data_IF_399107561781
#
_entry.id   IF_399107561781
#
_cell.length_a   1.000
_cell.length_b   1.000
_cell.length_c   1.000
_cell.angle_alpha   90.00
_cell.angle_beta   90.00
_cell.angle_gamma   90.00
#
_symmetry.space_group_name_H-M   'P 1'
#
loop_
_entity.id
_entity.type
_entity.pdbx_description
1 polymer ?
#
# COMPACT_ATOMS: atom_id res chain seq x y z
N UNK A 1 -26.76 -34.23 24.05
CA UNK A 1 -25.78 -34.70 23.30
C UNK A 1 -25.40 -33.49 22.43
N UNK A 2 -23.83 -33.39 23.28
CA UNK A 2 -22.93 -32.57 22.24
C UNK A 2 -22.51 -33.02 20.92
N UNK A 3 -23.27 -32.82 20.09
CA UNK A 3 -22.96 -32.90 18.48
C UNK A 3 -21.20 -32.49 18.16
N UNK A 4 -20.00 -32.83 19.17
CA UNK A 4 -19.03 -32.26 18.47
C UNK A 4 -18.77 -32.77 17.27
N UNK A 5 -18.24 -31.92 16.53
CA UNK A 5 -18.16 -31.93 14.67
C UNK A 5 -16.72 -32.55 14.48
N UNK A 6 -16.70 -34.13 14.56
CA UNK A 6 -15.58 -34.76 14.89
C UNK A 6 -14.37 -34.82 13.26
N UNK A 7 -14.59 -33.44 12.37
CA UNK A 7 -13.87 -32.92 11.73
C UNK A 7 -12.92 -31.62 12.01
N UNK A 8 -12.74 -30.96 13.16
CA UNK A 8 -11.51 -30.24 13.36
C UNK A 8 -10.45 -30.80 13.35
N UNK A 9 -9.99 -30.60 11.71
CA UNK A 9 -8.05 -31.21 11.49
C UNK A 9 -7.29 -30.48 13.07
N UNK A 10 -6.28 -30.91 13.19
CA UNK A 10 -5.59 -30.66 14.51
C UNK A 10 -4.69 -29.73 14.77
N UNK A 11 -5.17 -28.62 14.78
CA UNK A 11 -4.54 -27.13 15.17
C UNK A 11 -5.15 -26.32 15.41
N UNK A 12 -5.00 -26.04 17.52
CA UNK A 12 -6.35 -25.10 17.97
C UNK A 12 -6.39 -23.98 17.37
N UNK A 13 -4.77 -23.34 16.77
CA UNK A 13 -4.33 -21.72 16.77
C UNK A 13 -4.14 -21.40 15.26
N UNK A 14 -5.23 -21.82 14.17
CA UNK A 14 -4.19 -21.30 12.72
C UNK A 14 -4.19 -20.31 12.47
N UNK A 15 -3.03 -19.50 12.38
CA UNK A 15 -2.66 -18.07 12.02
C UNK A 15 -2.73 -17.99 10.13
N UNK A 16 -3.58 -16.85 9.28
CA UNK A 16 -3.73 -16.54 8.24
C UNK A 16 -3.31 -15.40 8.28
N UNK A 17 -2.70 -14.95 7.00
CA UNK A 17 -2.01 -13.45 6.55
C UNK A 17 -2.77 -13.42 5.24
N UNK A 18 -3.43 -11.98 5.76
CA UNK A 18 -4.85 -11.52 4.95
C UNK A 18 -3.97 -10.58 4.26
N UNK A 19 -2.91 -10.90 3.57
CA UNK A 19 -1.85 -9.79 2.30
C UNK A 19 -2.39 -10.09 1.11
N UNK A 20 -2.44 -9.60 -0.13
CA UNK A 20 -2.42 -9.91 -1.48
C UNK A 20 -1.28 -10.44 -1.89
N UNK A 21 -1.70 -11.67 -2.03
CA UNK A 21 -0.56 -12.57 -2.25
C UNK A 21 0.30 -12.18 -3.84
N UNK A 22 0.06 -11.32 -5.09
CA UNK A 22 0.41 -10.74 -5.90
C UNK A 22 0.83 -9.66 -5.83
N UNK A 23 2.10 -9.62 -5.56
CA UNK A 23 2.79 -8.19 -5.65
C UNK A 23 2.86 -7.25 -6.68
N UNK A 24 2.52 -5.57 -6.69
CA UNK A 24 2.69 -5.60 -7.65
C UNK A 24 3.59 -3.92 -7.52
N UNK A 25 4.75 -3.83 -8.57
CA UNK A 25 5.79 -2.82 -8.63
C UNK A 25 4.93 -1.28 -8.51
N UNK A 26 5.17 -0.39 -7.98
CA UNK A 26 4.87 1.06 -7.70
C UNK A 26 4.22 1.92 -9.12
N UNK A 27 5.73 1.86 -9.71
CA UNK A 27 5.68 2.32 -11.54
C UNK A 27 4.59 1.63 -12.04
N UNK A 28 3.86 0.70 -12.26
CA UNK A 28 2.80 0.20 -13.27
C UNK A 28 1.17 0.58 -12.77
N UNK A 29 1.61 1.81 -11.86
CA UNK A 29 0.12 2.02 -11.23
C UNK A 29 0.21 3.61 -11.25
N UNK A 30 1.49 4.42 -11.55
CA UNK A 30 1.48 5.57 -11.66
C UNK A 30 0.76 6.49 -12.74
N UNK A 31 0.87 4.86 -14.11
CA UNK A 31 -0.20 5.93 -15.12
C UNK A 31 -1.24 6.08 -14.59
N UNK A 32 -2.02 5.68 -14.20
CA UNK A 32 -3.43 5.24 -13.65
C UNK A 32 -3.53 6.72 -12.71
N UNK A 33 -2.43 7.03 -12.01
CA UNK A 33 -2.16 8.53 -11.42
C UNK A 33 -2.53 9.73 -12.11
N UNK A 34 -1.21 9.66 -13.21
CA UNK A 34 -1.00 10.85 -14.14
C UNK A 34 -2.34 11.14 -14.77
N UNK A 35 -3.36 9.84 -15.26
CA UNK A 35 -4.38 9.96 -15.96
C UNK A 35 -5.47 10.79 -15.57
N UNK A 36 -5.39 10.71 -13.80
CA UNK A 36 -6.45 11.83 -13.28
C UNK A 36 -5.98 12.96 -12.74
N UNK A 37 -4.62 13.03 -12.47
CA UNK A 37 -4.39 14.57 -12.14
C UNK A 37 -2.72 14.30 -13.57
N UNK A 38 -3.37 15.40 -14.64
CA UNK A 38 -2.87 15.76 -15.64
C UNK A 38 -1.22 16.66 -15.65
N UNK A 39 -0.22 16.29 -15.76
CA UNK A 39 1.25 17.52 -15.45
C UNK A 39 2.03 16.85 -14.70
N UNK A 40 1.43 15.52 -13.65
CA UNK A 40 2.41 15.45 -12.70
C UNK A 40 3.65 14.83 -12.98
N UNK A 41 4.52 14.96 -12.38
CA UNK A 41 5.97 14.24 -13.01
C UNK A 41 6.34 13.56 -12.14
N UNK A 42 6.77 12.11 -12.66
CA UNK A 42 7.60 10.92 -11.98
C UNK A 42 8.91 11.39 -11.88
N UNK A 43 9.10 11.31 -10.05
CA UNK A 43 10.70 11.86 -9.86
C UNK A 43 11.08 10.88 -8.85
N UNK A 44 12.32 10.29 -8.16
CA UNK A 44 13.14 9.57 -7.51
C UNK A 44 12.34 10.14 -5.80
N UNK A 45 12.21 9.42 -4.93
CA UNK A 45 11.48 9.55 -3.88
C UNK A 45 12.58 10.47 -2.85
N UNK A 46 13.96 10.50 -3.34
CA UNK A 46 14.84 11.00 -2.60
C UNK A 46 15.15 12.74 -3.00
N UNK A 47 14.71 12.80 -4.52
CA UNK A 47 14.88 14.28 -5.06
C UNK A 47 13.65 15.04 -4.61
N UNK A 48 12.63 13.76 -4.09
CA UNK A 48 10.92 14.89 -3.78
C UNK A 48 11.11 15.48 -2.20
N UNK A 49 11.92 14.59 -1.87
CA UNK A 49 12.12 14.68 -0.17
C UNK A 49 13.10 15.87 -0.19
N UNK A 50 14.28 15.81 -0.97
CA UNK A 50 14.81 17.30 -0.91
C UNK A 50 14.35 18.50 -1.66
N UNK A 51 13.56 18.58 -2.28
CA UNK A 51 12.56 19.15 -2.72
C UNK A 51 11.61 20.14 -1.35
N UNK A 52 10.93 18.95 -0.76
CA UNK A 52 9.99 19.41 0.60
C UNK A 52 11.12 19.83 1.39
N UNK A 53 12.35 19.49 1.99
CA UNK A 53 13.00 19.76 3.09
C UNK A 53 13.53 20.99 3.03
N UNK A 54 13.91 21.74 1.20
CA UNK A 54 14.35 22.77 1.08
C UNK A 54 13.29 23.91 1.79
N UNK A 55 11.88 23.82 2.06
CA UNK A 55 10.94 24.50 2.30
C UNK A 55 11.39 24.92 4.26
N UNK A 56 12.16 25.66 4.29
CA UNK A 56 12.57 26.17 5.63
C UNK A 56 11.81 27.05 6.18
N UNK A 57 10.78 26.56 7.53
CA UNK A 57 10.05 27.81 7.97
C UNK A 57 8.83 27.91 7.32
N UNK A 58 8.30 27.01 6.89
CA UNK A 58 6.84 27.16 5.94
C UNK A 58 5.40 27.53 7.00
N UNK A 59 4.76 28.66 5.61
CA UNK A 59 4.18 29.28 6.28
C UNK A 59 2.59 28.27 6.68
N UNK A 60 1.37 29.12 6.88
CA UNK A 60 0.55 28.15 7.58
C UNK A 60 -0.34 27.55 6.00
N UNK A 61 -0.28 28.58 5.08
CA UNK A 61 -0.42 28.52 3.48
C UNK A 61 0.63 27.25 3.04
N UNK A 62 2.02 27.33 2.99
CA UNK A 62 2.48 26.69 2.35
C UNK A 62 2.17 25.03 3.20
N UNK A 63 1.85 24.85 4.30
CA UNK A 63 1.56 23.86 5.25
C UNK A 63 0.30 23.34 5.19
N UNK A 64 -0.74 24.26 4.39
CA UNK A 64 -1.82 23.75 3.99
C UNK A 64 -1.95 23.44 2.21
N UNK A 65 -0.62 23.86 1.53
CA UNK A 65 -0.92 23.33 0.22
C UNK A 65 0.01 22.08 -0.11
N UNK A 66 0.83 21.68 0.78
CA UNK A 66 1.75 20.91 1.05
C UNK A 66 1.85 20.25 2.61
N UNK A 67 0.74 19.15 2.68
CA UNK A 67 0.73 18.72 3.64
C UNK A 67 1.51 17.63 4.44
N UNK A 68 2.04 17.14 3.22
CA UNK A 68 3.90 15.97 3.13
C UNK A 68 4.64 16.92 4.54
N UNK A 69 5.00 18.07 4.19
CA UNK A 69 5.58 18.99 5.31
C UNK A 69 4.96 17.78 6.66
N UNK A 70 4.20 18.04 7.05
CA UNK A 70 3.81 17.80 8.06
C UNK A 70 4.38 15.64 8.61
N UNK A 71 4.77 14.96 7.29
CA UNK A 71 5.08 14.08 7.40
C UNK A 71 6.36 13.61 7.10
N UNK A 72 7.52 14.62 6.96
CA UNK A 72 9.02 14.92 6.51
C UNK A 72 9.16 13.06 7.08
N UNK A 73 9.80 13.08 8.79
CA UNK A 73 10.01 12.10 9.14
C UNK A 73 9.56 10.78 8.82
N UNK A 74 8.37 10.83 8.33
CA UNK A 74 7.86 9.38 8.32
C UNK A 74 8.55 9.01 6.69
N UNK A 75 8.53 10.00 5.77
CA UNK A 75 9.24 9.72 4.31
C UNK A 75 10.76 9.46 4.31
N UNK A 76 11.58 10.11 5.28
CA UNK A 76 12.59 9.77 5.51
C UNK A 76 13.15 8.26 5.95
N UNK A 77 11.88 8.06 7.03
CA UNK A 77 11.68 6.47 7.57
C UNK A 77 11.98 5.44 5.97
N UNK A 78 10.94 5.94 4.62
CA UNK A 78 10.59 5.46 3.90
C UNK A 78 11.57 5.29 2.86
N UNK A 79 12.79 6.43 2.40
CA UNK A 79 13.45 6.30 1.89
C UNK A 79 15.16 5.36 2.33
N UNK A 80 15.27 5.27 3.53
CA UNK A 80 16.34 4.04 3.56
C UNK A 80 15.99 2.51 3.53
N UNK A 81 16.24 1.88 3.85
CA UNK A 81 15.95 0.29 3.94
C UNK A 81 14.88 0.04 4.67
N UNK A 82 13.98 0.28 4.33
CA UNK A 82 12.66 -0.32 4.33
C UNK A 82 12.55 -2.04 4.94
N UNK A 83 12.86 -2.49 6.06
CA UNK A 83 12.81 -3.63 6.42
C UNK A 83 11.32 -4.10 6.32
N UNK A 84 11.13 -4.86 4.88
CA UNK A 84 9.88 -5.41 4.67
C UNK A 84 10.21 -6.65 4.93
N UNK A 85 9.68 -7.37 5.97
CA UNK A 85 9.77 -8.75 6.21
C UNK A 85 8.81 -9.53 5.05
N UNK A 86 9.53 -10.43 4.45
CA UNK A 86 8.23 -11.18 3.86
C UNK A 86 7.57 -11.57 4.57
N UNK A 87 6.15 -11.71 4.00
CA UNK A 87 4.63 -12.17 4.76
C UNK A 87 4.90 -13.25 3.98
N UNK A 88 4.77 -14.40 4.64
CA UNK A 88 4.14 -15.83 3.86
C UNK A 88 2.44 -15.78 4.21
N UNK A 89 2.52 -16.38 2.55
CA UNK A 89 0.89 -16.32 2.48
C UNK A 89 0.01 -17.90 2.41
N UNK A 90 1.20 -18.19 2.40
CA UNK A 90 0.59 -19.88 1.90
C UNK A 90 -0.61 -20.57 2.66
N UNK A 91 -0.34 -20.77 4.04
CA UNK A 91 -1.65 -21.24 4.60
C UNK A 91 -2.98 -20.16 4.22
N UNK A 92 -2.55 -19.04 4.10
CA UNK A 92 -4.06 -18.58 3.79
C UNK A 92 -4.57 -18.32 2.61
N UNK A 93 -3.84 -19.11 1.40
CA UNK A 93 -4.41 -19.59 0.06
C UNK A 93 -4.65 -20.90 -0.61
N UNK A 94 -3.93 -21.59 0.89
CA UNK A 94 -4.68 -22.96 0.75
C UNK A 94 -5.99 -23.53 1.51
N UNK A 95 -5.99 -22.40 2.60
CA UNK A 95 -7.06 -21.97 3.24
C UNK A 95 -8.59 -21.05 2.42
N UNK A 96 -8.52 -20.69 0.91
CA UNK A 96 -9.41 -19.74 0.38
C UNK A 96 -8.99 -19.65 -0.50
N UNK A 97 -9.52 -20.44 -1.71
CA UNK A 97 -10.06 -20.21 -2.83
C UNK A 97 -9.88 -18.96 -3.93
N UNK A 98 -10.65 -17.60 -3.11
CA UNK A 98 -11.04 -16.90 -3.13
C UNK A 98 -9.44 -16.35 -2.90
N UNK A 99 -8.95 -16.52 -2.00
CA UNK A 99 -7.23 -15.62 -2.00
C UNK A 99 -6.80 -16.22 -2.88
N UNK A 100 -6.82 -17.72 -2.92
CA UNK A 100 -5.49 -17.99 -4.09
C UNK A 100 -5.90 -17.53 -5.37
N UNK A 101 -7.35 -17.37 -6.02
CA UNK A 101 -7.38 -16.87 -7.45
C UNK A 101 -7.36 -15.00 -7.14
N UNK A 102 -6.62 -14.35 -6.46
CA UNK A 102 -6.93 -12.94 -5.85
C UNK A 102 -5.68 -12.51 -6.78
N UNK A 103 -5.92 -11.01 -7.52
CA UNK A 103 -4.89 -10.95 -8.90
C UNK A 103 -4.08 -9.71 -7.71
N UNK A 104 -2.71 -9.27 -8.98
CA UNK A 104 -2.36 -7.96 -8.71
C UNK A 104 -3.46 -7.12 -8.49
N UNK A 105 -2.95 -5.47 -7.69
CA UNK A 105 -3.73 -4.72 -7.83
C UNK A 105 -3.38 -4.22 -9.41
N UNK A 106 -4.19 -3.80 -10.16
CA UNK A 106 -4.01 -3.04 -11.76
C UNK A 106 -4.57 -1.65 -11.49
N UNK A 107 -3.94 -1.00 -12.43
CA UNK A 107 -4.18 0.32 -12.72
C UNK A 107 -5.54 0.66 -13.02
N UNK A 108 -6.31 -0.07 -13.35
CA UNK A 108 -7.73 0.05 -13.30
C UNK A 108 -8.37 -0.05 -11.99
N UNK A 109 -8.16 -0.56 -11.04
CA UNK A 109 -8.14 -0.88 -9.34
C UNK A 109 -8.37 0.43 -8.86
N UNK A 110 -6.44 1.06 -9.06
CA UNK A 110 -5.97 2.18 -8.52
C UNK A 110 -7.12 3.69 -9.41
N UNK A 111 -7.16 3.82 -10.76
CA UNK A 111 -7.82 4.87 -11.71
C UNK A 111 -9.37 4.25 -10.43
N UNK A 112 -9.70 3.51 -10.25
CA UNK A 112 -11.38 3.12 -9.33
C UNK A 112 -11.46 4.05 -8.18
N UNK A 113 -10.58 3.89 -7.35
CA UNK A 113 -10.24 4.12 -6.26
C UNK A 113 -9.53 5.57 -6.00
N UNK A 114 -8.73 6.24 -7.04
CA UNK A 114 -8.47 7.34 -6.76
C UNK A 114 -10.15 8.57 -7.52
N UNK A 115 -11.33 7.66 -8.48
CA UNK A 115 -12.27 7.95 -8.81
C UNK A 115 -13.04 8.11 -7.67
N UNK A 116 -13.07 7.14 -6.75
CA UNK A 116 -13.90 7.34 -5.26
C UNK A 116 -13.50 8.21 -4.57
N UNK A 117 -12.46 8.93 -3.99
CA UNK A 117 -11.83 9.00 -3.01
C UNK A 117 -11.80 11.06 -3.55
N UNK A 118 -11.62 11.08 -4.45
CA UNK A 118 -12.36 12.43 -5.26
C UNK A 118 -12.13 13.61 -4.40
N UNK A 119 -10.71 13.84 -3.59
CA UNK A 119 -10.28 14.79 -2.99
C UNK A 119 -9.39 15.84 -3.84
#
# INVERSE_FOLDING_TARGET
>A
MHTRRQTQSATPHAVYHLVNPCKTPWATLVPAVQAKYPGMQTVPLDQWLDELEAIKSPSETEVREKPALKLLDFYRGLAGEVLSASISVEQTRGGSKTMEGLGAVTGQLMGNWLGQWDF
#
